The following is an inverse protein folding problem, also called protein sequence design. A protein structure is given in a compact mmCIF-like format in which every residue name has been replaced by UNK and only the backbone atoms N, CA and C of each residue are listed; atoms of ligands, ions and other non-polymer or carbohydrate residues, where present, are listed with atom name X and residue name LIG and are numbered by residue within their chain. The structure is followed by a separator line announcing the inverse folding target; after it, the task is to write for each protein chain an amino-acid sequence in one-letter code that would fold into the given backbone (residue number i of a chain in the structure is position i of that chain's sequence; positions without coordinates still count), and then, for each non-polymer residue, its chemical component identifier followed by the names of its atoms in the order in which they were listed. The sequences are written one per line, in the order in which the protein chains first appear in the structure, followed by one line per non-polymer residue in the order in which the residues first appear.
data_IF_444527926235
#
_entry.id   IF_444527926235
#
_cell.length_a   1.000
_cell.length_b   1.000
_cell.length_c   1.000
_cell.angle_alpha   90.00
_cell.angle_beta   90.00
_cell.angle_gamma   90.00
#
_symmetry.space_group_name_H-M   'P 1'
#
loop_
_entity.id
_entity.type
_entity.pdbx_description
1 polymer ?
#
# COMPACT_ATOMS: atom_id res chain seq x y z
N UNK A 1 31.21 -17.56 25.67
CA UNK A 1 30.45 -16.76 25.16
C UNK A 1 29.45 -17.96 24.45
N UNK A 2 28.42 -17.33 25.18
CA UNK A 2 27.31 -18.28 24.69
C UNK A 2 26.37 -18.44 23.84
N UNK A 3 26.65 -18.97 22.53
CA UNK A 3 25.76 -19.05 20.83
C UNK A 3 24.78 -19.32 21.49
N UNK A 4 23.72 -18.31 21.22
CA UNK A 4 22.26 -18.57 21.68
C UNK A 4 21.67 -19.91 20.51
N UNK A 5 21.40 -20.77 20.72
CA UNK A 5 20.98 -21.59 19.98
C UNK A 5 19.81 -20.79 18.65
N UNK A 6 19.68 -20.67 17.37
CA UNK A 6 18.39 -20.34 16.65
C UNK A 6 16.66 -21.15 16.88
N UNK A 7 16.10 -20.08 18.13
CA UNK A 7 14.51 -20.17 18.19
C UNK A 7 14.28 -21.04 17.01
N UNK A 8 13.45 -22.14 16.89
CA UNK A 8 13.32 -22.96 15.81
C UNK A 8 12.08 -21.36 15.32
N UNK A 9 11.76 -21.89 13.73
CA UNK A 9 10.67 -21.12 13.63
C UNK A 9 9.63 -21.05 13.98
N UNK A 10 9.28 -22.12 14.33
CA UNK A 10 7.84 -22.67 14.43
C UNK A 10 7.45 -21.68 16.07
N UNK A 11 8.75 -21.98 17.39
CA UNK A 11 8.63 -20.71 18.19
C UNK A 11 7.80 -19.69 18.14
N UNK A 12 8.79 -19.01 17.23
CA UNK A 12 8.17 -17.48 16.72
C UNK A 12 6.30 -17.52 16.58
N UNK A 13 6.44 -18.55 15.57
CA UNK A 13 5.10 -18.41 14.78
C UNK A 13 4.37 -18.40 16.12
N UNK A 14 4.32 -20.12 16.80
CA UNK A 14 3.53 -19.60 17.98
C UNK A 14 3.31 -18.24 19.36
N UNK A 15 4.26 -18.06 18.91
CA UNK A 15 4.46 -16.55 19.93
C UNK A 15 3.30 -15.54 19.49
N UNK A 16 3.68 -15.20 18.06
CA UNK A 16 2.63 -14.50 17.46
C UNK A 16 1.40 -14.66 17.37
N UNK A 17 0.83 -16.25 17.64
CA UNK A 17 -0.38 -16.12 17.15
C UNK A 17 -1.12 -16.22 18.98
N UNK A 18 -0.19 -16.09 19.93
CA UNK A 18 -0.39 -16.50 21.45
C UNK A 18 -0.65 -15.02 21.78
N UNK A 19 0.25 -14.00 20.81
CA UNK A 19 -0.14 -12.84 21.04
C UNK A 19 -1.41 -11.79 20.77
N UNK A 20 -1.83 -12.67 19.34
CA UNK A 20 -2.61 -12.00 18.73
C UNK A 20 -3.79 -12.52 19.68
N UNK A 21 -4.02 -14.22 19.97
CA UNK A 21 -5.21 -14.55 20.69
C UNK A 21 -5.80 -13.79 22.16
N UNK A 22 -4.21 -13.83 22.51
CA UNK A 22 -4.49 -12.71 23.58
C UNK A 22 -4.90 -11.73 23.55
N UNK A 23 -4.40 -10.84 22.65
CA UNK A 23 -5.16 -9.57 22.39
C UNK A 23 -6.54 -9.38 22.26
N UNK A 24 -7.44 -10.44 21.24
CA UNK A 24 -8.42 -11.03 21.16
C UNK A 24 -9.23 -11.28 22.35
N UNK A 25 -8.55 -11.47 23.01
CA UNK A 25 -9.41 -12.23 24.31
C UNK A 25 -9.98 -10.86 25.58
N UNK A 26 -8.66 -10.16 25.22
CA UNK A 26 -8.36 -9.17 25.97
C UNK A 26 -9.70 -7.84 25.67
N UNK A 27 -9.81 -7.80 24.42
CA UNK A 27 -10.60 -6.89 23.45
C UNK A 27 -11.57 -6.99 24.39
N UNK A 28 -12.21 -8.41 23.71
CA UNK A 28 -13.41 -9.10 24.11
C UNK A 28 -14.39 -9.21 25.77
N UNK A 29 -12.51 -9.57 26.95
CA UNK A 29 -13.49 -9.33 28.27
C UNK A 29 -13.25 -7.64 28.73
N UNK A 30 -12.27 -6.43 28.04
CA UNK A 30 -12.95 -5.70 28.00
C UNK A 30 -14.09 -4.52 27.44
N UNK A 31 -14.83 -5.17 26.65
CA UNK A 31 -16.02 -4.73 26.23
C UNK A 31 -17.09 -5.74 27.14
N UNK A 32 -16.93 -7.27 27.43
CA UNK A 32 -18.01 -7.64 28.21
C UNK A 32 -17.95 -7.02 29.68
N UNK A 33 -16.75 -6.75 30.37
CA UNK A 33 -16.63 -6.21 31.74
C UNK A 33 -17.49 -4.85 31.60
N UNK A 34 -17.29 -4.13 30.52
CA UNK A 34 -18.12 -2.46 30.44
C UNK A 34 -16.97 -1.46 30.81
N UNK A 35 -15.56 -1.93 30.54
CA UNK A 35 -14.55 -1.42 31.19
C UNK A 35 -14.40 0.40 30.53
N UNK A 36 -14.68 0.04 28.95
CA UNK A 36 -15.28 1.27 27.82
C UNK A 36 -16.96 0.70 27.56
N UNK A 37 -17.47 1.86 26.80
CA UNK A 37 -19.01 1.83 26.52
C UNK A 37 -19.01 0.62 25.73
N UNK A 38 -20.00 -0.41 25.45
CA UNK A 38 -20.19 -0.63 24.06
C UNK A 38 -20.53 -0.58 22.98
N UNK A 39 -20.90 1.19 23.11
CA UNK A 39 -21.72 1.56 21.92
C UNK A 39 -20.01 2.19 21.20
N UNK A 40 -18.83 2.25 22.19
CA UNK A 40 -17.33 2.62 21.66
C UNK A 40 -16.58 1.91 21.05
N UNK A 41 -16.76 0.47 21.92
CA UNK A 41 -16.43 -0.63 21.68
C UNK A 41 -17.00 -1.75 22.16
N UNK A 42 -17.68 -2.43 21.10
CA UNK A 42 -18.39 -3.70 20.84
C UNK A 42 -17.86 -4.50 20.74
N UNK A 43 -18.31 -5.82 21.68
CA UNK A 43 -17.54 -6.80 21.79
C UNK A 43 -17.13 -7.91 20.52
N UNK A 44 -15.81 -8.21 20.07
CA UNK A 44 -15.42 -8.82 19.41
C UNK A 44 -16.15 -9.34 18.44
N UNK A 45 -16.98 -11.09 19.11
CA UNK A 45 -17.98 -11.89 18.98
C UNK A 45 -18.76 -10.55 17.70
N UNK A 46 -19.44 -9.90 18.43
CA UNK A 46 -20.35 -8.94 17.54
C UNK A 46 -20.06 -8.40 16.15
N UNK A 47 -18.61 -7.92 16.36
CA UNK A 47 -17.95 -7.49 15.31
C UNK A 47 -17.56 -8.75 14.12
N UNK A 48 -17.55 -9.57 14.52
CA UNK A 48 -17.47 -11.05 13.55
C UNK A 48 -18.80 -11.10 13.15
N UNK A 49 -19.60 -11.14 13.93
CA UNK A 49 -21.56 -11.32 13.27
C UNK A 49 -21.42 -10.87 12.14
N UNK A 50 -21.58 -9.47 12.71
CA UNK A 50 -21.99 -8.11 12.12
C UNK A 50 -20.65 -7.99 10.25
N UNK A 51 -19.58 -8.56 10.26
CA UNK A 51 -18.63 -8.63 9.50
C UNK A 51 -19.32 -10.10 8.64
N UNK A 52 -19.69 -10.92 9.24
CA UNK A 52 -20.53 -12.19 8.40
C UNK A 52 -21.91 -11.92 7.82
N UNK A 53 -22.69 -11.57 8.18
CA UNK A 53 -23.41 -10.43 7.90
C UNK A 53 -23.50 -9.47 6.61
N UNK A 54 -22.34 -8.65 6.95
CA UNK A 54 -22.34 -7.63 5.62
C UNK A 54 -21.79 -8.53 4.69
N UNK A 55 -21.49 -9.38 4.61
CA UNK A 55 -20.53 -10.50 3.77
C UNK A 55 -21.67 -11.20 3.18
N UNK A 56 -22.24 -11.89 4.04
CA UNK A 56 -23.68 -12.48 3.46
C UNK A 56 -24.83 -11.92 2.50
N UNK A 57 -25.15 -10.50 2.69
CA UNK A 57 -25.84 -9.83 2.40
C UNK A 57 -24.90 -9.21 0.87
N UNK A 58 -23.52 -9.51 0.50
CA UNK A 58 -23.10 -9.05 -0.43
C UNK A 58 -22.31 -7.70 -0.61
N UNK A 59 -22.47 -6.94 0.41
CA UNK A 59 -22.86 -5.28 0.67
C UNK A 59 -21.06 -5.38 1.06
N UNK A 60 -20.55 -6.22 1.97
CA UNK A 60 -18.71 -6.10 1.99
C UNK A 60 -18.09 -6.15 0.53
N UNK A 61 -18.70 -7.19 0.07
CA UNK A 61 -17.70 -7.36 -1.42
C UNK A 61 -17.88 -5.80 -2.68
N UNK A 62 -18.90 -5.71 -2.55
CA UNK A 62 -19.07 -4.70 -3.69
C UNK A 62 -18.83 -3.12 -3.32
N UNK A 63 -18.56 -3.43 -2.27
CA UNK A 63 -18.06 -1.62 -1.19
C UNK A 63 -16.18 -2.49 -1.36
N UNK A 64 -15.78 -3.51 -1.14
CA UNK A 64 -14.18 -3.63 -1.40
C UNK A 64 -13.97 -4.40 -3.36
N UNK A 65 -15.18 -4.34 -3.85
CA UNK A 65 -14.84 -4.02 -5.47
C UNK A 65 -14.73 -3.02 -5.72
N UNK A 66 -15.25 -2.15 -5.42
CA UNK A 66 -15.55 -0.78 -5.52
C UNK A 66 -14.26 0.50 -5.27
N UNK A 67 -13.69 -0.07 -3.84
CA UNK A 67 -12.19 0.33 -3.18
C UNK A 67 -11.11 -0.33 -4.12
N UNK A 68 -11.04 -1.73 -4.57
CA UNK A 68 -9.90 -2.67 -5.27
C UNK A 68 -9.72 -1.50 -6.72
N UNK A 69 -11.17 -1.55 -7.29
CA UNK A 69 -11.22 -0.60 -8.58
C UNK A 69 -10.25 0.57 -8.79
N UNK A 70 -10.55 1.14 -7.93
CA UNK A 70 -10.00 2.73 -7.49
C UNK A 70 -8.42 2.38 -7.24
N UNK A 71 -8.33 1.34 -6.47
CA UNK A 71 -7.14 1.47 -6.21
C UNK A 71 -5.88 0.92 -7.46
N UNK A 72 -6.46 0.03 -8.12
CA UNK A 72 -6.26 -0.36 -9.26
C UNK A 72 -5.83 0.61 -10.44
N UNK A 73 -6.62 1.27 -10.81
CA UNK A 73 -6.75 2.66 -11.29
C UNK A 73 -5.66 3.60 -10.97
N UNK A 74 -5.42 4.49 -10.13
CA UNK A 74 -4.97 5.08 -9.13
C UNK A 74 -3.45 5.26 -9.09
N UNK A 75 -3.03 3.84 -8.84
CA UNK A 75 -1.95 2.84 -8.82
C UNK A 75 -1.41 2.23 -9.94
N UNK A 76 -1.90 2.36 -10.92
CA UNK A 76 -1.76 2.06 -12.12
C UNK A 76 -0.85 2.98 -13.05
N UNK A 77 -1.85 4.02 -12.65
CA UNK A 77 -1.55 5.62 -13.38
C UNK A 77 -0.42 6.35 -12.66
N UNK A 78 -0.24 5.90 -11.79
CA UNK A 78 1.01 6.09 -10.51
C UNK A 78 2.25 5.78 -11.05
N UNK A 79 1.99 4.14 -11.23
CA UNK A 79 3.41 3.55 -11.79
C UNK A 79 3.54 3.78 -12.87
N UNK A 80 2.75 3.73 -13.84
CA UNK A 80 3.20 3.49 -15.30
C UNK A 80 3.90 5.13 -15.49
N UNK A 81 3.62 6.41 -15.06
CA UNK A 81 4.40 7.34 -14.85
C UNK A 81 5.81 7.38 -13.86
N UNK A 82 5.74 6.52 -12.96
CA UNK A 82 6.73 7.33 -12.18
C UNK A 82 7.51 6.29 -12.34
N UNK A 83 7.62 5.17 -13.22
CA UNK A 83 8.60 4.19 -13.53
C UNK A 83 9.41 4.66 -14.64
N UNK A 84 9.08 5.08 -15.64
CA UNK A 84 9.79 5.86 -16.52
C UNK A 84 10.40 7.02 -15.96
N UNK A 85 9.85 8.22 -15.68
CA UNK A 85 10.46 9.31 -14.55
C UNK A 85 11.44 8.49 -13.50
N UNK A 86 11.38 8.04 -12.83
CA UNK A 86 12.35 7.46 -11.69
C UNK A 86 13.88 6.89 -12.20
N UNK A 87 13.74 5.85 -13.18
CA UNK A 87 14.36 5.79 -14.12
C UNK A 87 15.15 6.62 -14.76
N UNK A 88 14.92 7.83 -15.52
CA UNK A 88 15.24 8.57 -16.65
C UNK A 88 16.01 9.87 -15.33
N UNK A 89 15.46 9.96 -14.17
CA UNK A 89 15.94 10.70 -13.41
C UNK A 89 17.02 10.38 -12.48
N UNK A 90 17.55 8.83 -11.96
CA UNK A 90 18.25 8.33 -11.95
C UNK A 90 19.63 8.27 -13.02
N UNK A 91 19.32 7.98 -13.99
CA UNK A 91 20.21 7.59 -15.07
C UNK A 91 20.89 9.17 -15.32
N UNK A 92 20.15 10.15 -15.69
CA UNK A 92 20.66 11.39 -16.36
C UNK A 92 20.78 12.22 -14.90
N UNK A 93 21.93 12.53 -14.56
CA UNK A 93 22.17 13.73 -13.45
C UNK A 93 21.33 15.07 -13.54
N UNK A 94 21.01 15.64 -14.79
CA UNK A 94 21.20 17.06 -15.72
C UNK A 94 19.34 16.93 -15.04
N UNK A 95 18.29 16.21 -15.29
CA UNK A 95 17.25 16.03 -14.89
C UNK A 95 16.94 15.57 -13.78
N UNK A 96 17.97 14.92 -13.06
CA UNK A 96 17.46 15.11 -11.13
C UNK A 96 17.74 16.14 -10.69
N UNK A 97 18.97 17.05 -11.29
CA UNK A 97 19.37 18.46 -10.21
C UNK A 97 17.80 19.24 -10.46
N UNK A 98 17.24 18.96 -11.73
CA UNK A 98 15.98 19.92 -12.02
C UNK A 98 14.62 19.52 -11.55
N UNK A 99 15.13 17.71 -11.50
CA UNK A 99 13.45 17.63 -10.92
C UNK A 99 13.72 17.16 -9.00
N UNK A 100 15.11 16.68 -8.60
CA UNK A 100 14.69 16.59 -7.01
C UNK A 100 14.19 18.34 -6.29
N UNK A 101 14.32 19.44 -6.83
CA UNK A 101 13.84 20.14 -5.43
C UNK A 101 12.01 20.45 -5.94
N UNK A 102 11.80 20.02 -7.13
CA UNK A 102 10.05 19.88 -6.74
C UNK A 102 9.95 18.55 -6.51
N UNK A 103 10.11 17.72 -6.16
CA UNK A 103 10.02 16.31 -5.63
C UNK A 103 10.38 16.71 -3.96
N UNK A 104 11.35 16.95 -3.35
CA UNK A 104 11.38 17.83 -2.68
C UNK A 104 10.01 18.76 -1.82
N UNK A 105 9.77 19.75 -2.56
CA UNK A 105 8.85 20.79 -2.42
C UNK A 105 7.26 19.85 -2.00
N UNK A 106 6.84 18.93 -3.07
CA UNK A 106 5.62 18.39 -3.42
C UNK A 106 5.71 16.75 -2.05
N UNK A 107 6.56 16.44 -1.74
CA UNK A 107 6.28 15.18 -0.95
C UNK A 107 5.85 15.07 0.29
N UNK A 108 5.93 16.48 0.77
CA UNK A 108 5.20 16.38 2.09
C UNK A 108 4.16 16.85 2.17
N UNK A 109 3.47 17.01 1.03
CA UNK A 109 2.43 17.29 0.77
C UNK A 109 1.29 16.06 1.21
N UNK A 110 0.73 15.86 2.28
CA UNK A 110 -0.09 14.44 2.17
C UNK A 110 -1.07 14.21 1.55
N UNK A 111 -1.59 13.29 1.12
CA UNK A 111 -2.75 13.20 0.41
C UNK A 111 -4.05 13.51 0.50
N UNK A 112 -4.46 12.77 1.92
CA UNK A 112 -5.14 13.87 2.36
C UNK A 112 -5.50 15.32 2.00
N UNK A 113 -4.70 16.02 2.10
CA UNK A 113 -4.48 17.71 1.70
C UNK A 113 -4.80 17.74 0.59
N UNK A 114 -4.83 17.09 -0.25
CA UNK A 114 -5.48 17.00 -2.04
C UNK A 114 -7.39 16.88 -1.97
N UNK A 115 -7.36 16.54 -1.08
CA UNK A 115 -9.06 16.50 -1.28
C UNK A 115 -10.41 17.76 -1.44
N UNK A 116 -9.76 18.34 -0.81
CA UNK A 116 -10.90 19.63 -1.23
C UNK A 116 -10.60 20.11 -3.11
N UNK A 117 -8.77 19.90 -3.09
CA UNK A 117 -8.97 20.67 -4.77
C UNK A 117 -9.35 19.29 -5.59
N UNK A 118 -9.45 18.16 -5.24
CA UNK A 118 -9.60 16.93 -6.21
C UNK A 118 -11.21 16.84 -6.26
N UNK A 119 -11.57 17.18 -4.90
CA UNK A 119 -13.87 17.44 -5.06
C UNK A 119 -13.66 18.57 -5.95
N UNK A 120 -12.66 19.91 -6.10
CA UNK A 120 -12.96 21.06 -6.81
C UNK A 120 -13.05 20.59 -7.84
N UNK A 121 -12.16 20.08 -8.85
CA UNK A 121 -11.13 19.41 -10.25
C UNK A 121 -12.49 18.92 -10.62
N UNK A 122 -12.63 17.28 -9.69
CA UNK A 122 -13.39 16.24 -10.14
C UNK A 122 -14.89 16.30 -9.68
N UNK A 123 -14.98 17.34 -9.03
CA UNK A 123 -16.64 16.58 -8.16
C UNK A 123 -16.71 15.72 -7.75
N UNK A 124 -17.89 15.14 -7.07
CA UNK A 124 -18.02 13.86 -5.98
C UNK A 124 -18.23 12.90 -7.04
N UNK A 125 -16.97 11.66 -6.86
CA UNK A 125 -17.35 10.38 -7.51
C UNK A 125 -15.96 9.39 -7.31
N UNK A 126 -15.66 8.62 -8.04
CA UNK A 126 -14.38 8.18 -8.59
C UNK A 126 -13.76 9.04 -8.78
N UNK A 127 -13.32 9.44 -9.51
CA UNK A 127 -12.29 10.62 -10.14
C UNK A 127 -11.11 11.17 -9.11
N UNK A 128 -12.18 11.83 -8.07
CA UNK A 128 -11.29 12.53 -6.77
C UNK A 128 -10.40 11.19 -5.86
N UNK A 129 -10.85 10.50 -5.77
CA UNK A 129 -10.50 9.18 -5.63
C UNK A 129 -9.03 8.64 -5.76
N UNK A 130 -9.64 8.45 -7.31
CA UNK A 130 -8.50 7.72 -8.24
C UNK A 130 -7.15 8.84 -8.66
N UNK A 131 -7.31 10.20 -8.44
CA UNK A 131 -6.55 11.07 -8.21
C UNK A 131 -5.53 11.45 -6.85
N UNK A 132 -6.32 11.28 -5.64
CA UNK A 132 -5.40 11.09 -4.33
C UNK A 132 -4.78 10.31 -4.22
N UNK A 133 -5.41 8.59 -4.72
CA UNK A 133 -4.43 7.60 -4.84
C UNK A 133 -3.42 7.60 -5.61
N UNK A 134 -3.28 8.24 -6.97
CA UNK A 134 -2.49 8.43 -7.94
C UNK A 134 -1.27 9.34 -7.12
N UNK A 135 -2.00 10.34 -6.76
CA UNK A 135 -1.06 11.43 -6.22
C UNK A 135 -0.23 11.37 -5.17
N UNK A 136 -0.98 10.02 -4.07
CA UNK A 136 -0.41 9.59 -2.78
C UNK A 136 0.97 8.62 -3.08
N UNK A 137 0.53 7.76 -4.52
CA UNK A 137 1.42 6.90 -4.99
C UNK A 137 2.76 7.61 -5.35
N UNK A 138 2.15 8.25 -6.57
CA UNK A 138 3.06 8.67 -7.21
C UNK A 138 4.44 9.34 -6.71
N UNK A 139 4.38 10.31 -6.07
CA UNK A 139 6.09 10.65 -5.60
C UNK A 139 7.03 9.56 -4.62
N UNK A 140 6.48 9.00 -4.00
CA UNK A 140 6.98 7.66 -3.41
C UNK A 140 7.50 6.50 -4.49
N UNK A 141 6.63 6.19 -5.36
CA UNK A 141 7.29 5.49 -6.21
C UNK A 141 8.76 6.35 -7.30
N UNK A 142 8.66 7.31 -7.75
CA UNK A 142 9.30 8.22 -7.82
C UNK A 142 10.88 7.76 -7.23
N UNK A 143 10.52 8.71 -6.55
CA UNK A 143 11.83 8.90 -5.03
C UNK A 143 12.30 7.55 -4.96
N UNK A 144 11.56 6.37 -4.76
CA UNK A 144 11.77 4.98 -4.74
C UNK A 144 12.63 4.37 -5.79
N UNK A 145 12.06 4.39 -7.14
CA UNK A 145 12.72 3.94 -8.50
C UNK A 145 14.33 4.85 -8.99
N UNK A 146 13.82 6.06 -8.48
CA UNK A 146 15.07 6.90 -8.19
C UNK A 146 16.41 6.19 -7.38
N UNK A 147 16.26 6.29 -6.04
CA UNK A 147 17.24 5.53 -5.26
C UNK A 147 17.81 4.18 -5.92
N UNK A 148 16.98 3.29 -6.59
CA UNK A 148 17.06 2.08 -7.00
C UNK A 148 17.60 2.00 -8.56
N UNK A 149 17.57 3.12 -9.23
CA UNK A 149 17.92 3.36 -9.91
C UNK A 149 19.56 3.76 -9.99
N UNK A 150 20.05 4.55 -9.09
CA UNK A 150 21.46 4.89 -8.86
C UNK A 150 22.23 3.99 -8.12
N UNK A 151 21.49 3.29 -7.32
CA UNK A 151 22.25 1.68 -6.38
C UNK A 151 22.83 0.47 -7.46
N UNK A 152 22.41 0.94 -9.14
CA UNK A 152 22.89 -0.33 -10.08
C UNK A 152 24.12 0.07 -10.35
N UNK A 153 25.27 -1.04 -9.78
CA UNK A 153 26.83 -1.10 -9.86
C UNK A 153 26.82 0.22 -10.84
N UNK A 154 27.63 0.94 -11.41
CA UNK A 154 28.09 2.03 -12.12
C UNK A 154 29.86 0.78 -13.18
N UNK A 155 30.18 -0.64 -12.78
CA UNK A 155 30.72 -0.69 -13.04
C UNK A 155 30.08 -1.74 -14.07
N UNK A 156 28.55 -2.48 -13.73
CA UNK A 156 28.07 -3.25 -14.78
C UNK A 156 27.73 -2.70 -16.23
N UNK A 157 27.90 -1.14 -15.97
CA UNK A 157 27.48 -0.09 -16.83
C UNK A 157 28.32 -0.40 -17.83
N UNK A 158 30.16 -0.27 -17.08
CA UNK A 158 31.12 0.28 -17.85
C UNK A 158 31.76 -0.73 -18.73
N UNK A 159 31.64 -2.15 -17.96
CA UNK A 159 31.44 -3.35 -18.43
C UNK A 159 31.07 -3.50 -19.71
N UNK A 160 29.50 -3.13 -19.56
CA UNK A 160 28.34 -3.36 -21.14
C UNK A 160 29.29 -2.64 -22.22
N UNK A 161 29.91 -1.46 -22.06
CA UNK A 161 30.75 -0.44 -22.80
C UNK A 161 31.59 -0.93 -23.21
N UNK A 162 32.57 -1.67 -22.29
CA UNK A 162 33.93 -1.97 -23.19
C UNK A 162 33.76 -3.12 -23.91
N UNK A 163 32.39 -4.00 -24.23
CA UNK A 163 32.17 -4.92 -24.57
C UNK A 163 31.55 -4.42 -25.96
N UNK A 164 31.49 -3.29 -26.33
CA UNK A 164 31.00 -2.38 -27.31
C UNK A 164 29.19 -2.17 -27.41
N UNK A 165 28.56 -2.64 -26.46
CA UNK A 165 27.10 -1.78 -26.40
C UNK A 165 27.31 -0.51 -26.02
N UNK A 166 26.05 -0.20 -27.08
CA UNK A 166 25.40 0.68 -26.75
C UNK A 166 24.98 1.47 -25.60
N UNK A 167 24.78 3.15 -25.21
CA UNK A 167 23.98 3.52 -23.75
C UNK A 167 22.64 3.12 -24.44
N UNK A 168 21.91 2.80 -24.87
CA UNK A 168 20.90 2.52 -24.52
C UNK A 168 20.79 1.01 -24.34
N UNK A 169 21.94 -0.09 -25.33
CA UNK A 169 21.37 -1.53 -24.88
C UNK A 169 22.24 -1.43 -23.74
N UNK A 170 22.89 -0.88 -23.47
CA UNK A 170 23.52 -1.02 -21.57
C UNK A 170 22.13 -0.79 -20.48
N UNK A 171 21.41 0.06 -20.79
CA UNK A 171 20.11 0.39 -20.25
C UNK A 171 19.24 -0.67 -20.14
N UNK A 172 18.74 -0.94 -21.08
CA UNK A 172 18.04 -2.37 -21.66
C UNK A 172 18.16 -3.43 -20.84
N UNK A 173 19.58 -4.05 -21.37
CA UNK A 173 20.28 -5.03 -21.11
C UNK A 173 20.94 -5.71 -19.81
N UNK A 174 21.30 -4.12 -19.27
CA UNK A 174 22.12 -4.25 -17.98
C UNK A 174 21.06 -3.83 -16.68
N UNK A 175 21.16 -2.37 -17.10
CA UNK A 175 20.14 -1.17 -15.73
C UNK A 175 19.12 -2.00 -15.51
N UNK A 176 17.77 -2.30 -17.05
CA UNK A 176 16.34 -2.68 -16.34
C UNK A 176 16.53 -4.28 -15.63
N UNK A 177 16.85 -4.95 -16.36
CA UNK A 177 17.19 -6.57 -15.38
C UNK A 177 17.88 -6.29 -14.03
N UNK A 178 18.74 -5.62 -14.18
CA UNK A 178 19.13 -5.71 -12.38
C UNK A 178 18.27 -4.60 -11.80
N UNK A 179 17.06 -3.92 -12.18
CA UNK A 179 16.25 -3.07 -11.46
C UNK A 179 15.14 -3.65 -11.00
N UNK A 180 14.82 -4.94 -11.81
CA UNK A 180 13.90 -5.79 -11.51
C UNK A 180 13.45 -5.81 -10.24
N UNK A 181 14.69 -6.71 -8.99
CA UNK A 181 13.68 -6.69 -7.77
C UNK A 181 13.94 -5.49 -7.32
N UNK A 182 14.18 -5.09 -7.26
CA UNK A 182 13.82 -3.19 -6.72
C UNK A 182 12.64 -2.32 -7.25
N UNK A 183 12.43 -2.80 -8.59
CA UNK A 183 11.24 -2.42 -9.01
C UNK A 183 9.87 -2.88 -8.11
N UNK A 184 10.39 -4.31 -7.90
CA UNK A 184 8.70 -5.20 -7.65
C UNK A 184 8.91 -4.63 -5.81
N UNK A 185 9.77 -4.48 -5.51
CA UNK A 185 9.83 -3.91 -3.84
C UNK A 185 9.03 -2.45 -3.81
N UNK A 186 9.43 -1.68 -4.87
CA UNK A 186 8.61 -0.47 -4.83
C UNK A 186 7.36 -0.80 -5.28
N UNK A 187 6.49 -1.56 -6.45
CA UNK A 187 5.35 -1.92 -6.52
C UNK A 187 4.61 -2.57 -5.46
N UNK A 188 5.31 -3.12 -4.29
CA UNK A 188 4.76 -3.64 -3.05
C UNK A 188 4.43 -2.54 -2.09
N UNK A 189 5.42 -1.58 -1.84
CA UNK A 189 5.25 -0.61 -1.05
C UNK A 189 4.02 0.55 -1.68
N UNK A 190 4.26 0.80 -2.93
CA UNK A 190 3.22 1.98 -3.58
C UNK A 190 1.86 1.75 -3.27
N UNK A 191 1.49 -0.22 -3.47
CA UNK A 191 0.47 -0.43 -3.65
C UNK A 191 -0.07 -0.42 -2.14
N UNK A 192 0.96 -0.83 -0.89
CA UNK A 192 0.36 -0.46 0.48
C UNK A 192 0.00 1.46 0.65
N UNK A 193 0.63 2.22 0.22
CA UNK A 193 0.06 3.46 0.77
C UNK A 193 -1.03 3.67 -0.33
N UNK A 194 -1.11 2.98 -1.52
CA UNK A 194 -2.69 2.90 -2.40
C UNK A 194 -3.46 2.73 -1.61
N UNK A 195 -3.63 1.55 -1.00
CA UNK A 195 -4.53 0.95 -0.19
C UNK A 195 -5.03 2.06 1.17
N UNK A 196 -3.91 2.39 1.90
CA UNK A 196 -4.07 3.47 2.78
C UNK A 196 -4.23 4.92 2.34
N UNK A 197 -4.13 5.58 1.19
CA UNK A 197 -4.83 6.91 0.55
C UNK A 197 -6.27 6.23 -0.28
N UNK A 198 -6.59 5.13 -0.56
CA UNK A 198 -8.26 5.09 -1.11
C UNK A 198 -9.15 5.39 0.03
N UNK A 199 -8.75 4.81 1.53
CA UNK A 199 -9.55 4.86 2.19
C UNK A 199 -10.04 6.42 2.82
N UNK A 200 -9.23 6.96 3.13
CA UNK A 200 -9.05 8.63 3.39
C UNK A 200 -9.52 9.16 2.21
N UNK A 201 -9.64 8.68 1.01
CA UNK A 201 -10.10 9.43 -0.09
C UNK A 201 -11.90 9.11 0.08
N UNK A 202 -12.13 7.73 0.23
CA UNK A 202 -13.50 7.55 0.68
C UNK A 202 -14.78 7.61 0.98
N UNK A 203 -13.75 8.34 2.53
CA UNK A 203 -14.39 8.75 3.81
C UNK A 203 -15.15 10.17 3.13
N UNK A 204 -14.55 10.93 1.95
CA UNK A 204 -15.14 12.27 1.67
C UNK A 204 -15.68 12.22 0.05
N UNK A 205 -15.09 11.50 -0.72
CA UNK A 205 -15.38 11.82 -2.09
C UNK A 205 -16.25 11.14 -2.48
N UNK A 206 -16.70 10.48 -1.52
CA UNK A 206 -16.86 9.07 -2.91
C UNK A 206 -18.31 8.80 -2.01
N UNK A 207 -19.51 7.89 -2.70
CA UNK A 207 -21.08 7.14 -2.26
C UNK A 207 -20.64 5.89 -2.16
N UNK A 208 -19.58 4.70 -2.56
CA UNK A 208 -19.57 3.89 -2.24
C UNK A 208 -18.08 3.02 -2.23
N UNK A 209 -17.94 2.28 -1.10
CA UNK A 209 -16.63 1.57 -0.70
C UNK A 209 -16.41 1.68 0.87
N UNK A 210 -15.35 0.73 0.91
CA UNK A 210 -15.09 0.64 2.13
C UNK A 210 -14.99 1.60 3.62
N UNK A 211 -14.13 2.72 3.11
CA UNK A 211 -14.21 4.18 3.86
C UNK A 211 -15.49 4.74 3.50
N UNK A 212 -16.25 4.49 2.56
CA UNK A 212 -17.52 5.29 2.47
C UNK A 212 -18.48 4.59 3.66
N UNK A 213 -18.52 3.10 3.53
CA UNK A 213 -18.98 1.97 4.31
C UNK A 213 -18.95 2.38 6.04
N UNK A 214 -17.42 2.79 6.24
CA UNK A 214 -17.27 3.09 7.89
C UNK A 214 -17.72 4.24 8.05
N UNK A 215 -17.32 5.50 7.37
CA UNK A 215 -17.81 6.79 7.60
C UNK A 215 -19.78 6.85 7.83
N UNK A 216 -20.42 6.38 7.29
CA UNK A 216 -22.11 5.95 6.98
C UNK A 216 -22.22 5.15 8.47
N UNK A 217 -21.57 4.39 8.66
CA UNK A 217 -21.67 3.42 9.92
C UNK A 217 -21.67 4.12 11.09
N UNK A 218 -20.35 5.26 11.27
CA UNK A 218 -19.82 6.10 12.32
C UNK A 218 -21.23 6.94 12.14
N UNK A 219 -21.59 7.60 11.19
CA UNK A 219 -23.09 8.39 11.42
C UNK A 219 -23.84 7.98 12.00
N UNK A 220 -24.22 7.06 11.83
CA UNK A 220 -25.32 5.45 12.16
C UNK A 220 -25.03 5.30 13.68
N UNK A 221 -24.03 5.47 14.31
CA UNK A 221 -23.25 5.06 15.52
C UNK A 221 -23.25 3.91 15.80
N UNK A 222 -23.34 2.92 14.13
CA UNK A 222 -23.09 1.72 14.51
C UNK A 222 -21.70 1.09 14.11
N UNK A 223 -20.85 1.20 15.43
CA UNK A 223 -19.63 0.56 15.62
C UNK A 223 -19.28 -0.42 15.40
N UNK A 224 -19.80 -1.38 15.33
CA UNK A 224 -19.94 -3.20 14.88
C UNK A 224 -19.52 -2.47 13.38
N UNK A 225 -20.18 -1.85 12.69
CA UNK A 225 -19.95 -1.66 11.29
C UNK A 225 -18.48 -1.23 10.54
N UNK A 226 -18.41 -0.33 11.27
CA UNK A 226 -16.91 0.54 11.52
C UNK A 226 -15.78 -0.42 11.95
N UNK A 227 -16.12 -1.16 12.88
CA UNK A 227 -14.95 -2.14 13.03
C UNK A 227 -14.31 -3.51 12.00
N UNK A 228 -15.75 -3.91 11.67
CA UNK A 228 -15.70 -4.78 10.96
C UNK A 228 -15.31 -4.33 9.41
N UNK A 229 -15.89 -3.09 8.80
CA UNK A 229 -15.21 -2.26 7.65
C UNK A 229 -13.66 -1.98 8.15
N UNK A 230 -12.97 -1.89 9.11
CA UNK A 230 -11.47 -1.56 9.47
C UNK A 230 -10.95 -2.90 9.21
N UNK A 231 -11.35 -4.19 9.83
CA UNK A 231 -10.98 -5.61 9.97
C UNK A 231 -10.46 -6.29 8.49
N UNK A 232 -11.74 -5.75 7.57
CA UNK A 232 -11.59 -6.04 6.30
C UNK A 232 -10.30 -5.38 5.55
N UNK A 233 -9.95 -3.90 5.75
CA UNK A 233 -9.13 -3.65 5.22
C UNK A 233 -8.09 -3.79 5.79
N UNK A 234 -7.83 -4.06 7.14
CA UNK A 234 -6.27 -5.13 7.47
C UNK A 234 -6.12 -6.13 6.42
N UNK A 235 -7.27 -7.16 6.48
CA UNK A 235 -6.86 -8.60 6.02
C UNK A 235 -6.83 -8.29 4.69
N UNK A 236 -7.31 -7.75 3.88
CA UNK A 236 -6.93 -7.60 2.72
C UNK A 236 -5.98 -6.51 2.46
N UNK A 237 -5.84 -5.88 3.30
CA UNK A 237 -4.03 -5.32 2.94
C UNK A 237 -2.73 -6.60 3.22
N UNK A 238 -3.42 -7.12 4.43
CA UNK A 238 -2.27 -8.23 4.41
C UNK A 238 -2.44 -9.29 3.32
N UNK A 239 -3.14 -9.42 2.58
CA UNK A 239 -3.61 -10.33 1.50
C UNK A 239 -2.84 -10.71 0.56
N UNK A 240 -2.96 -8.74 0.24
CA UNK A 240 -2.04 -7.90 -1.19
C UNK A 240 -0.83 -8.13 -0.48
N UNK A 241 0.02 -7.38 0.47
CA UNK A 241 1.15 -7.58 1.14
C UNK A 241 1.62 -9.15 0.51
N UNK A 242 1.26 -10.37 1.27
CA UNK A 242 1.41 -11.76 1.27
C UNK A 242 1.04 -12.37 -0.19
N UNK A 243 0.89 -11.74 -0.89
CA UNK A 243 0.57 -11.91 -2.77
C UNK A 243 1.99 -11.36 -3.18
N UNK A 244 2.23 -10.04 -2.95
CA UNK A 244 3.12 -9.29 -3.66
C UNK A 244 4.05 -9.93 -3.12
N UNK A 245 4.65 -10.77 -2.07
CA UNK A 245 6.01 -11.17 -1.47
C UNK A 245 5.80 -12.49 -2.21
N UNK A 246 4.88 -13.14 -2.30
CA UNK A 246 4.81 -14.42 -2.94
C UNK A 246 5.64 -14.18 -4.74
N UNK A 247 4.90 -13.24 -5.26
CA UNK A 247 5.16 -12.90 -6.54
C UNK A 247 7.06 -12.44 -6.52
N UNK A 248 6.98 -11.38 -5.88
CA UNK A 248 8.43 -11.19 -5.83
C UNK A 248 9.30 -12.29 -6.08
N UNK A 249 9.35 -13.58 -4.77
CA UNK A 249 10.24 -14.32 -4.86
C UNK A 249 10.20 -15.30 -5.68
N UNK A 250 8.85 -15.78 -6.43
CA UNK A 250 8.93 -16.12 -7.71
C UNK A 250 9.76 -15.67 -8.65
N UNK A 251 9.58 -14.14 -8.87
CA UNK A 251 10.08 -13.31 -10.24
C UNK A 251 11.46 -13.19 -10.17
N UNK A 252 12.10 -12.97 -8.50
CA UNK A 252 13.30 -13.01 -8.26
C UNK A 252 14.52 -14.07 -8.04
N UNK A 253 14.05 -15.42 -8.47
CA UNK A 253 14.52 -16.44 -7.93
C UNK A 253 15.98 -16.57 -8.27
N UNK A 254 16.33 -16.09 -9.25
CA UNK A 254 18.15 -16.11 -9.70
C UNK A 254 19.09 -15.36 -9.03
N UNK A 255 18.37 -14.86 -7.54
CA UNK A 255 18.79 -13.90 -6.46
C UNK A 255 19.25 -14.52 -5.20
N UNK A 256 18.67 -16.00 -5.29
CA UNK A 256 19.01 -16.82 -4.05
C UNK A 256 20.57 -17.85 -4.08
#
# INVERSE_FOLDING_TARGET
MSLAKPKSRLSLLWRCWALLIALALLWELASRLRLVDPLLLPPLTQVLARGGALLASGRLLRDLAASAWRVLLGFTAAAVLAMPLGIALGLYPALERLGAPLLSALRPLSPPAWIPLAILWFGIGDAPAVFIIFVGTFFSLVVGILAATRAVDPQLIKAALTLGASRWQAVWRVVLPSLVPALLTQVRVGLGLAWMCVIAAEMVAVRRGLGFMMIEARNLFRTEDVLAGMMTVAIVGLLLDALLVRLETRLCRWRA
#
